data_IF_291099188019
#
_entry.id   IF_291099188019
#
_cell.length_a   1.000
_cell.length_b   1.000
_cell.length_c   1.000
_cell.angle_alpha   90.00
_cell.angle_beta   90.00
_cell.angle_gamma   90.00
#
_symmetry.space_group_name_H-M   'P 1'
#
loop_
_entity.id
_entity.type
_entity.pdbx_description
1 polymer ?
#
# COMPACT_ATOMS: atom_id res chain seq x y z
N UNK A 1 5.56 23.21 -5.50
CA UNK A 1 4.72 22.80 -4.54
C UNK A 1 3.39 22.20 -4.16
N UNK A 2 3.14 20.73 -3.94
CA UNK A 2 1.91 19.98 -4.29
C UNK A 2 1.42 20.69 -2.80
N UNK A 3 -0.21 21.13 -3.07
CA UNK A 3 -0.41 21.92 -1.82
C UNK A 3 -1.06 20.93 -0.62
N UNK A 4 -1.43 21.42 0.42
CA UNK A 4 -1.97 20.76 1.29
C UNK A 4 -3.92 20.71 1.09
N UNK A 5 -3.73 19.27 -0.46
CA UNK A 5 -5.00 19.43 -0.71
C UNK A 5 -5.76 18.96 0.32
N UNK A 6 -6.66 19.49 0.12
CA UNK A 6 -7.95 19.07 1.04
C UNK A 6 -8.24 17.76 0.41
N UNK A 7 -8.16 16.70 0.32
CA UNK A 7 -8.34 15.41 -0.24
C UNK A 7 -9.39 15.02 0.17
N UNK A 8 -10.32 15.25 -0.53
CA UNK A 8 -11.60 14.47 -0.57
C UNK A 8 -11.95 12.78 -0.06
N UNK A 9 -11.74 13.06 1.53
CA UNK A 9 -11.70 11.48 2.10
C UNK A 9 -12.73 10.43 1.99
N UNK A 10 -13.99 11.35 2.30
CA UNK A 10 -15.42 10.29 1.75
C UNK A 10 -15.34 9.61 0.63
N UNK A 11 -14.93 10.59 -0.51
CA UNK A 11 -14.88 10.50 -2.27
C UNK A 11 -13.85 9.00 -2.41
N UNK A 12 -12.50 9.63 -1.87
CA UNK A 12 -11.30 8.55 -1.93
C UNK A 12 -11.99 7.35 -1.46
N UNK A 13 -12.60 6.89 -0.16
CA UNK A 13 -12.73 6.29 0.32
C UNK A 13 -13.72 5.59 -0.38
N UNK A 14 -14.95 6.29 -1.20
CA UNK A 14 -16.17 5.56 -1.55
C UNK A 14 -15.42 5.05 -3.06
N UNK A 15 -14.60 5.36 -3.79
CA UNK A 15 -13.69 4.88 -4.91
C UNK A 15 -13.32 3.73 -4.38
N UNK A 16 -12.01 3.84 -3.64
CA UNK A 16 -10.91 2.63 -3.17
C UNK A 16 -12.17 1.79 -2.62
N UNK A 17 -13.31 1.87 -1.85
CA UNK A 17 -14.44 0.53 -2.01
C UNK A 17 -15.02 0.52 -3.39
N UNK A 18 -14.75 0.81 -4.39
CA UNK A 18 -15.48 0.01 -5.63
C UNK A 18 -14.39 -0.55 -6.51
N UNK A 19 -13.00 -0.20 -5.67
CA UNK A 19 -11.99 -0.69 -6.30
C UNK A 19 -11.77 -2.05 -5.89
N UNK A 20 -11.92 -1.95 -4.41
CA UNK A 20 -11.94 -3.40 -3.58
C UNK A 20 -12.49 -4.55 -3.89
N UNK A 21 -14.04 -3.87 -3.86
CA UNK A 21 -15.25 -4.95 -4.03
C UNK A 21 -15.49 -5.97 -3.33
N UNK A 22 -15.31 -7.20 -3.31
CA UNK A 22 -15.37 -8.31 -2.81
C UNK A 22 -14.05 -7.95 -1.42
N UNK A 23 -13.23 -7.23 -1.71
CA UNK A 23 -12.41 -7.60 -1.11
C UNK A 23 -12.29 -6.17 0.20
N UNK A 24 -13.66 -5.41 0.16
CA UNK A 24 -13.74 -4.05 0.89
C UNK A 24 -12.75 -4.22 2.43
N UNK A 25 -13.07 -5.09 2.99
CA UNK A 25 -12.36 -5.38 4.08
C UNK A 25 -10.63 -5.55 4.44
N UNK A 26 -10.01 -4.86 2.73
CA UNK A 26 -8.84 -4.69 3.17
C UNK A 26 -8.54 -3.17 2.75
N UNK A 27 -9.42 -2.75 3.30
CA UNK A 27 -9.68 -0.93 3.32
C UNK A 27 -8.39 -0.47 4.20
N UNK A 28 -7.49 0.73 3.73
CA UNK A 28 -6.43 0.78 4.38
C UNK A 28 -6.36 1.90 5.07
N UNK A 29 -7.33 1.61 6.36
CA UNK A 29 -7.84 2.43 7.46
C UNK A 29 -6.11 3.54 7.84
N UNK A 30 -5.04 3.05 8.43
CA UNK A 30 -4.08 3.69 8.87
C UNK A 30 -3.29 4.55 7.68
N UNK A 31 -3.28 4.41 6.41
CA UNK A 31 -3.05 5.03 5.44
C UNK A 31 -4.29 6.57 4.90
N UNK A 32 -5.42 6.20 5.12
CA UNK A 32 -6.22 7.21 5.44
C UNK A 32 -6.20 8.21 6.53
N UNK A 33 -5.93 7.60 7.31
CA UNK A 33 -5.76 8.30 8.63
C UNK A 33 -4.54 9.14 8.88
N UNK A 34 -3.48 8.57 8.24
CA UNK A 34 -2.25 9.21 8.69
C UNK A 34 -1.45 10.01 7.18
N UNK A 35 -1.38 9.30 5.84
CA UNK A 35 -1.40 9.37 4.55
C UNK A 35 -2.10 9.78 3.67
N UNK A 36 -3.28 10.82 3.70
CA UNK A 36 -4.19 10.71 2.60
C UNK A 36 -3.77 10.82 1.28
N UNK A 37 -2.86 11.88 1.28
CA UNK A 37 -2.06 11.60 -0.19
C UNK A 37 -1.80 10.12 -0.82
N UNK A 38 -1.44 9.52 0.09
CA UNK A 38 -0.79 7.96 -0.50
C UNK A 38 -2.45 7.39 -1.04
N UNK A 39 -3.26 7.27 -0.30
CA UNK A 39 -4.92 7.16 -0.17
C UNK A 39 -5.42 7.42 -1.85
N UNK A 40 -4.91 9.17 -1.87
CA UNK A 40 -5.37 9.73 -3.17
C UNK A 40 -4.34 8.74 -4.44
N UNK A 41 -3.33 8.65 -4.49
CA UNK A 41 -2.31 7.90 -5.58
C UNK A 41 -2.62 6.54 -5.62
N UNK A 42 -3.11 5.74 -4.72
CA UNK A 42 -3.87 4.66 -4.64
C UNK A 42 -4.79 4.39 -5.02
N UNK A 43 -5.88 5.20 -5.04
CA UNK A 43 -7.26 5.02 -5.88
C UNK A 43 -7.01 5.77 -7.23
N UNK A 44 -5.50 6.67 -7.56
CA UNK A 44 -5.20 7.19 -8.86
C UNK A 44 -5.08 6.15 -9.70
N UNK A 45 -4.14 5.50 -9.45
CA UNK A 45 -3.20 4.24 -9.90
C UNK A 45 -4.31 3.02 -10.17
N UNK A 46 -5.14 2.82 -9.13
CA UNK A 46 -5.96 1.56 -9.16
C UNK A 46 -6.13 0.85 -10.57
N UNK A 47 -5.88 -0.07 -10.67
CA UNK A 47 -6.05 -0.53 -11.86
C UNK A 47 -5.13 -0.67 -13.07
N UNK A 48 -4.18 0.23 -12.49
CA UNK A 48 -2.92 0.06 -13.65
C UNK A 48 -1.26 -0.19 -13.35
N UNK A 49 -0.95 -0.39 -14.20
CA UNK A 49 0.31 -1.41 -13.64
C UNK A 49 1.00 -0.38 -13.03
N UNK A 50 1.24 0.75 -12.93
CA UNK A 50 1.59 1.85 -12.22
C UNK A 50 1.63 1.73 -10.82
N UNK A 51 0.57 1.14 -10.33
CA UNK A 51 0.37 0.85 -9.04
C UNK A 51 1.05 -0.38 -8.26
N UNK A 52 1.62 -0.73 -8.65
CA UNK A 52 2.59 -1.94 -8.06
C UNK A 52 4.20 -0.69 -8.10
N UNK A 53 4.70 -0.49 -9.64
CA UNK A 53 5.91 0.53 -8.71
C UNK A 53 5.72 1.32 -7.90
N UNK A 54 4.49 2.19 -8.16
CA UNK A 54 4.45 2.87 -6.15
C UNK A 54 4.18 2.24 -5.44
N UNK A 55 3.92 1.33 -4.95
CA UNK A 55 3.45 0.23 -3.55
C UNK A 55 5.14 -0.26 -3.55
N UNK A 56 5.75 -0.62 -4.73
CA UNK A 56 7.08 -0.95 -4.16
C UNK A 56 8.22 0.44 -4.15
N UNK A 57 7.78 1.60 -4.46
CA UNK A 57 8.94 2.63 -4.53
C UNK A 57 8.08 2.88 -2.89
N UNK A 58 6.70 2.88 -2.44
CA UNK A 58 6.64 3.27 -0.85
C UNK A 58 7.34 1.97 0.36
N UNK A 59 7.75 0.78 -0.41
CA UNK A 59 8.09 -0.02 0.72
C UNK A 59 10.06 -0.07 0.60
N UNK A 60 10.91 0.34 -0.33
CA UNK A 60 11.67 0.67 -0.97
C UNK A 60 12.72 2.16 -0.41
N UNK A 61 11.95 2.80 -0.15
CA UNK A 61 12.10 4.70 0.58
C UNK A 61 12.83 4.12 1.42
N UNK A 62 12.89 3.23 2.20
CA UNK A 62 14.14 3.20 3.56
C UNK A 62 15.04 4.38 3.59
N UNK A 63 14.62 5.32 3.46
CA UNK A 63 15.56 6.70 3.50
C UNK A 63 16.24 6.44 4.38
N UNK A 64 17.24 6.22 5.21
CA UNK A 64 17.85 5.76 6.50
C UNK A 64 18.08 7.15 7.56
N UNK A 65 17.17 8.06 6.71
CA UNK A 65 16.57 9.52 7.81
C UNK A 65 15.27 9.15 8.30
N UNK A 66 14.49 9.08 7.81
CA UNK A 66 12.79 8.86 8.32
C UNK A 66 12.73 7.57 8.82
N UNK A 67 11.69 7.32 10.24
CA UNK A 67 11.15 6.70 10.32
C UNK A 67 10.32 5.93 9.21
N UNK A 68 10.61 4.78 9.29
CA UNK A 68 9.45 3.90 7.77
C UNK A 68 8.20 4.47 8.01
N UNK A 69 7.28 3.37 7.51
CA UNK A 69 6.04 2.91 8.01
C UNK A 69 5.66 2.17 8.95
N UNK A 70 4.65 2.83 9.40
CA UNK A 70 4.61 2.11 11.11
C UNK A 70 3.65 0.40 10.45
N UNK A 71 3.91 -0.24 11.21
CA UNK A 71 3.71 -1.77 10.96
C UNK A 71 2.46 -2.00 10.35
N UNK A 72 1.53 -1.26 10.88
CA UNK A 72 0.16 -1.67 10.36
C UNK A 72 -0.03 -0.75 9.28
N UNK A 73 0.64 0.54 8.95
CA UNK A 73 0.52 1.36 7.08
C UNK A 73 1.02 0.56 6.52
N UNK A 74 2.28 -0.10 6.83
CA UNK A 74 2.96 -1.25 6.04
C UNK A 74 2.50 -2.34 5.69
N UNK A 75 1.46 -2.80 6.05
CA UNK A 75 0.31 -4.43 6.04
C UNK A 75 0.10 -4.08 5.12
N UNK A 76 -1.16 -2.93 5.53
CA UNK A 76 -1.69 -2.48 4.70
C UNK A 76 -1.52 -2.06 3.46
N UNK A 77 -0.37 -1.25 3.07
CA UNK A 77 0.14 -1.55 1.86
C UNK A 77 0.32 -2.56 1.19
N UNK A 78 1.11 -3.41 1.43
CA UNK A 78 1.39 -5.33 1.33
C UNK A 78 0.21 -5.42 0.83
N UNK A 79 -1.35 -5.44 1.55
CA UNK A 79 -2.39 -6.56 1.54
C UNK A 79 -2.99 -5.65 -0.17
N UNK A 80 -2.63 -4.12 0.29
CA UNK A 80 -3.29 -4.16 -1.56
C UNK A 80 -2.54 -4.53 -2.57
N UNK A 81 -0.75 -4.60 -2.23
CA UNK A 81 -0.16 -5.31 -2.95
C UNK A 81 -0.80 -6.61 -3.62
N UNK A 82 -1.15 -7.76 -3.01
CA UNK A 82 -1.85 -8.75 -3.00
C UNK A 82 -3.09 -9.01 -3.66
N UNK A 83 -3.85 -7.95 -3.40
CA UNK A 83 -5.55 -7.90 -4.22
C UNK A 83 -4.96 -7.87 -5.50
N UNK A 84 -4.35 -6.31 -5.59
CA UNK A 84 -3.93 -5.81 -7.42
C UNK A 84 -3.51 -6.90 -8.03
N UNK A 85 -2.65 -8.05 -7.36
CA UNK A 85 -1.99 -8.87 -7.88
C UNK A 85 -3.01 -10.28 -8.48
N UNK A 86 -3.69 -10.40 -7.20
CA UNK A 86 -4.72 -11.45 -7.61
C UNK A 86 -6.08 -11.05 -8.63
N UNK A 87 -6.55 -9.91 -8.61
CA UNK A 87 -7.31 -9.38 -10.08
C UNK A 87 -6.42 -9.68 -11.27
N UNK A 88 -5.22 -10.19 -11.05
CA UNK A 88 -4.63 -10.05 -12.48
C UNK A 88 -3.93 -8.56 -13.23
N UNK A 89 -4.03 -7.55 -12.33
CA UNK A 89 -3.96 -5.65 -12.74
C UNK A 89 -2.55 -5.70 -12.45
N UNK A 90 -1.37 -6.14 -11.61
CA UNK A 90 -0.32 -6.37 -11.93
C UNK A 90 0.28 -7.18 -13.23
N UNK A 91 1.53 -6.42 -13.63
CA UNK A 91 1.84 -7.30 -14.48
C UNK A 91 2.63 -8.26 -13.96
N UNK A 92 3.04 -9.58 -14.20
CA UNK A 92 3.74 -10.80 -13.74
C UNK A 92 5.17 -10.25 -13.00
N UNK A 93 5.25 -10.67 -12.05
CA UNK A 93 6.14 -9.83 -11.44
C UNK A 93 7.98 -10.73 -11.96
N UNK A 94 8.42 -10.19 -12.69
CA UNK A 94 9.62 -10.73 -13.12
C UNK A 94 11.11 -10.43 -12.37
N UNK A 95 10.56 -10.97 -11.02
CA UNK A 95 11.37 -11.57 -10.21
C UNK A 95 12.14 -10.06 -9.25
N UNK A 96 11.79 -9.51 -8.98
CA UNK A 96 12.23 -8.83 -7.33
C UNK A 96 11.59 -8.27 -6.23
N UNK A 97 12.00 -8.97 -4.84
CA UNK A 97 11.62 -8.24 -3.91
C UNK A 97 10.91 -8.56 -2.41
N UNK A 98 9.67 -8.40 -2.97
CA UNK A 98 8.91 -8.94 -1.77
C UNK A 98 7.56 -9.87 -1.27
N UNK A 99 7.25 -9.76 -3.20
CA UNK A 99 5.91 -10.20 -3.53
C UNK A 99 6.23 -11.70 -3.47
N UNK A 100 7.14 -12.49 -3.07
CA UNK A 100 7.30 -14.06 -2.40
C UNK A 100 7.43 -14.23 -1.41
N UNK A 101 7.37 -13.04 -0.19
CA UNK A 101 7.31 -13.48 1.30
C UNK A 101 5.63 -13.79 1.73
N UNK A 102 5.45 -14.63 1.88
CA UNK A 102 3.91 -15.21 1.83
C UNK A 102 3.60 -14.47 3.19
N UNK A 103 2.01 -14.29 3.34
CA UNK A 103 1.65 -13.75 4.89
C UNK A 103 2.48 -13.48 6.25
N UNK A 104 2.93 -15.19 6.53
CA UNK A 104 3.55 -15.61 7.59
C UNK A 104 4.82 -15.27 7.80
N UNK A 105 5.43 -14.69 6.61
CA UNK A 105 7.19 -14.16 6.83
C UNK A 105 7.15 -12.74 7.37
N UNK A 106 6.08 -12.25 6.78
CA UNK A 106 5.64 -10.62 6.74
C UNK A 106 5.93 -10.00 8.49
N UNK A 107 5.30 -10.29 8.75
CA UNK A 107 4.59 -10.77 10.66
C UNK A 107 5.84 -10.86 11.56
N UNK A 108 7.14 -11.83 10.74
CA UNK A 108 8.05 -11.99 11.42
C UNK A 108 9.22 -10.91 10.95
N UNK A 109 9.37 -9.93 9.42
CA UNK A 109 9.92 -9.41 8.92
C UNK A 109 9.76 -8.10 10.25
N UNK A 110 8.81 -7.76 10.47
CA UNK A 110 8.59 -6.65 11.44
C UNK A 110 8.67 -6.41 12.51
N UNK A 111 8.48 -8.13 13.10
CA UNK A 111 8.62 -7.95 14.78
C UNK A 111 10.46 -7.89 14.87
N UNK A 112 11.25 -8.62 13.91
CA UNK A 112 12.59 -8.58 13.81
C UNK A 112 13.64 -7.40 13.85
N UNK A 113 12.76 -6.42 13.22
CA UNK A 113 12.88 -5.31 13.32
C UNK A 113 12.81 -4.30 14.77
N UNK A 114 11.84 -4.65 15.81
CA UNK A 114 11.63 -3.98 16.51
C UNK A 114 12.13 -4.26 17.83
N UNK A 115 13.13 -5.00 17.97
CA UNK A 115 13.91 -5.59 18.71
C UNK A 115 15.90 -4.99 18.63
N UNK A 116 16.00 -3.66 18.79
CA UNK A 116 17.67 -3.80 19.55
C UNK A 116 17.30 -2.75 20.24
#
# INVERSE_FOLDING_TARGET
MPERGNYDIPALREKMHEHLAENAEAYPLQLELRFPQILARLVELWGTADLDHYLNSLMVADRSDRQGFPSDAAREIFRLSVIHGALGLAPKPSGTGWMGVGDLEIDRYFEKKHSV
#
